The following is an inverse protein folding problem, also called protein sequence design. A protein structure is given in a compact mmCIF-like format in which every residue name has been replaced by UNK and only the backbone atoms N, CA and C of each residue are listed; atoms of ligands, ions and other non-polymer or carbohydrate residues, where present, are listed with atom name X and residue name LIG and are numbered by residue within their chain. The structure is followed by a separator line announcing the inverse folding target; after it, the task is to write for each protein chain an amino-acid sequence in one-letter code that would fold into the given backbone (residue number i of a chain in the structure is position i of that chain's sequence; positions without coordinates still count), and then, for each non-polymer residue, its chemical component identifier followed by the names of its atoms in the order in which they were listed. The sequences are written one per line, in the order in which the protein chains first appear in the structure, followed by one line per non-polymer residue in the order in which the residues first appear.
data_IF_623157147176
#
_entry.id   IF_623157147176
#
_cell.length_a   1.000
_cell.length_b   1.000
_cell.length_c   1.000
_cell.angle_alpha   90.00
_cell.angle_beta   90.00
_cell.angle_gamma   90.00
#
_symmetry.space_group_name_H-M   'P 1'
#
loop_
_entity.id
_entity.type
_entity.pdbx_description
1 polymer ?
#
# COMPACT_ATOMS: atom_id res chain seq x y z
N UNK A 1 -44.67 -27.55 -45.87
CA UNK A 1 -44.54 -26.30 -45.32
C UNK A 1 -44.67 -26.60 -44.07
N UNK A 2 -43.38 -27.39 -43.51
CA UNK A 2 -43.79 -27.70 -41.91
C UNK A 2 -41.67 -28.26 -42.24
N UNK A 3 -41.13 -28.61 -42.76
CA UNK A 3 -39.85 -28.18 -42.03
C UNK A 3 -38.96 -27.14 -41.15
N UNK A 4 -39.04 -26.41 -41.83
CA UNK A 4 -38.10 -24.92 -41.17
C UNK A 4 -38.46 -24.53 -40.02
N UNK A 5 -39.89 -24.84 -39.43
CA UNK A 5 -40.68 -24.16 -38.41
C UNK A 5 -40.29 -25.52 -37.53
N UNK A 6 -39.93 -27.16 -37.81
CA UNK A 6 -39.58 -27.86 -37.01
C UNK A 6 -38.14 -27.75 -36.64
N UNK A 7 -36.88 -27.17 -37.75
CA UNK A 7 -36.02 -26.63 -37.25
C UNK A 7 -35.53 -25.45 -36.74
N UNK A 8 -36.42 -24.65 -36.59
CA UNK A 8 -36.16 -23.67 -35.54
C UNK A 8 -36.94 -23.94 -34.16
N UNK A 9 -37.73 -24.65 -34.06
CA UNK A 9 -38.08 -24.72 -32.76
C UNK A 9 -36.87 -25.68 -32.17
N UNK A 10 -36.42 -26.60 -32.68
CA UNK A 10 -35.25 -27.93 -32.23
C UNK A 10 -34.18 -26.74 -31.89
N UNK A 11 -33.76 -25.56 -32.52
CA UNK A 11 -32.83 -24.99 -32.22
C UNK A 11 -32.92 -24.08 -31.40
N UNK A 12 -34.22 -23.40 -30.94
CA UNK A 12 -34.73 -22.70 -30.01
C UNK A 12 -34.68 -23.31 -28.73
N UNK A 13 -34.83 -25.19 -28.74
CA UNK A 13 -35.42 -25.83 -27.44
C UNK A 13 -33.38 -25.73 -26.91
N UNK A 14 -32.60 -26.30 -28.05
CA UNK A 14 -30.95 -26.68 -28.01
C UNK A 14 -30.81 -25.22 -26.90
N UNK A 15 -30.96 -23.85 -27.42
CA UNK A 15 -30.55 -22.75 -27.40
C UNK A 15 -30.68 -22.54 -25.91
N UNK A 16 -32.36 -22.71 -25.27
CA UNK A 16 -32.59 -22.64 -23.84
C UNK A 16 -32.81 -23.61 -22.84
N UNK A 17 -32.41 -24.65 -23.73
CA UNK A 17 -31.70 -25.53 -22.82
C UNK A 17 -30.35 -25.70 -22.28
N UNK A 18 -29.31 -25.11 -23.09
CA UNK A 18 -27.85 -24.25 -22.82
C UNK A 18 -27.96 -23.51 -21.94
N UNK A 19 -28.53 -22.57 -22.04
CA UNK A 19 -28.65 -21.42 -21.23
C UNK A 19 -29.10 -22.13 -20.33
N UNK A 20 -30.08 -22.75 -19.56
CA UNK A 20 -30.94 -23.35 -18.64
C UNK A 20 -29.82 -24.15 -17.67
N UNK A 21 -28.76 -24.95 -18.44
CA UNK A 21 -27.72 -25.61 -17.67
C UNK A 21 -26.71 -24.94 -17.50
N UNK A 22 -26.32 -23.76 -17.66
CA UNK A 22 -25.51 -22.63 -17.75
C UNK A 22 -25.84 -21.95 -16.75
N UNK A 23 -27.05 -22.04 -16.09
CA UNK A 23 -27.49 -21.55 -15.04
C UNK A 23 -27.37 -22.54 -13.94
N UNK A 24 -27.42 -24.04 -14.17
CA UNK A 24 -27.29 -24.54 -13.15
C UNK A 24 -26.15 -25.56 -12.56
N UNK A 25 -24.62 -25.07 -13.51
CA UNK A 25 -23.78 -24.92 -13.14
C UNK A 25 -22.76 -24.24 -12.98
N UNK A 26 -23.64 -22.75 -12.52
CA UNK A 26 -22.55 -21.72 -11.81
C UNK A 26 -22.82 -22.08 -9.89
N UNK A 27 -21.32 -22.82 -9.55
CA UNK A 27 -21.19 -22.84 -8.21
C UNK A 27 -21.91 -21.60 -7.55
N UNK A 28 -23.20 -21.92 -6.77
CA UNK A 28 -23.22 -20.94 -6.06
C UNK A 28 -22.50 -20.53 -5.07
N UNK A 29 -21.69 -19.79 -5.28
CA UNK A 29 -20.35 -19.24 -4.49
C UNK A 29 -21.16 -18.47 -3.16
N UNK A 30 -21.58 -19.85 -2.80
CA UNK A 30 -21.75 -19.57 -1.20
C UNK A 30 -20.30 -19.38 -0.95
N UNK A 31 -19.77 -18.09 -1.17
CA UNK A 31 -18.97 -16.95 -0.38
C UNK A 31 -18.73 -16.99 0.96
N UNK A 32 -20.55 -16.57 1.41
CA UNK A 32 -20.08 -16.85 2.60
C UNK A 32 -19.60 -17.84 3.17
N UNK A 33 -18.64 -17.71 3.81
CA UNK A 33 -17.87 -18.14 4.78
C UNK A 33 -19.23 -19.20 5.98
N UNK A 34 -19.40 -20.36 6.23
CA UNK A 34 -20.42 -21.28 6.73
C UNK A 34 -19.92 -20.66 7.76
N UNK A 35 -20.48 -19.32 8.62
CA UNK A 35 -20.37 -19.26 10.28
C UNK A 35 -21.12 -19.97 10.84
N UNK A 36 -20.65 -20.99 11.23
CA UNK A 36 -20.85 -21.38 12.50
C UNK A 36 -20.69 -20.50 13.47
N UNK A 37 -21.92 -19.60 14.00
CA UNK A 37 -21.74 -18.90 15.02
C UNK A 37 -22.01 -20.44 15.71
N UNK A 38 -21.23 -20.62 16.54
CA UNK A 38 -21.63 -22.28 17.68
C UNK A 38 -22.47 -22.07 18.53
N UNK A 39 -22.87 -22.08 19.45
CA UNK A 39 -23.43 -21.37 20.74
C UNK A 39 -22.81 -20.06 20.88
N UNK A 40 -23.49 -19.05 20.90
CA UNK A 40 -23.07 -17.49 21.59
C UNK A 40 -22.54 -18.16 23.00
N UNK A 41 -21.84 -18.53 23.56
CA UNK A 41 -20.96 -18.78 24.56
C UNK A 41 -20.13 -17.29 24.45
N UNK A 42 -20.02 -16.47 25.59
CA UNK A 42 -20.18 -15.13 25.92
C UNK A 42 -18.42 -15.17 25.40
N UNK A 43 -17.79 -14.23 25.51
CA UNK A 43 -16.05 -14.02 25.22
C UNK A 43 -15.60 -15.16 26.22
N UNK A 44 -15.07 -15.87 25.98
CA UNK A 44 -13.86 -16.85 27.20
C UNK A 44 -13.38 -16.21 28.02
N UNK A 45 -12.98 -14.85 27.75
CA UNK A 45 -12.38 -13.72 28.52
C UNK A 45 -13.31 -12.40 29.35
N UNK A 46 -12.84 -12.21 30.60
CA UNK A 46 -13.91 -11.59 31.07
C UNK A 46 -13.53 -9.93 30.83
N UNK A 47 -11.98 -9.52 30.27
CA UNK A 47 -11.66 -8.26 30.08
C UNK A 47 -10.45 -7.89 28.73
N UNK A 48 -10.47 -7.10 28.32
CA UNK A 48 -9.29 -7.10 27.31
C UNK A 48 -8.83 -6.05 28.23
N UNK A 49 -7.42 -5.40 28.04
CA UNK A 49 -6.99 -4.71 28.20
C UNK A 49 -5.67 -4.05 27.24
N UNK A 50 -6.25 -2.62 26.47
CA UNK A 50 -5.40 -2.26 24.93
C UNK A 50 -4.12 -1.19 25.91
N UNK A 51 -3.02 -2.03 25.80
CA UNK A 51 -1.76 -0.74 26.54
C UNK A 51 -0.82 -0.33 25.66
N UNK A 52 -0.72 1.27 25.77
CA UNK A 52 -0.24 1.59 24.79
C UNK A 52 0.98 2.21 24.93
N UNK A 53 2.43 1.46 23.91
CA UNK A 53 4.01 1.71 23.97
C UNK A 53 3.83 2.79 23.38
N UNK A 54 4.72 4.14 23.20
CA UNK A 54 5.28 4.97 22.82
C UNK A 54 6.19 4.50 21.90
N UNK A 55 7.28 3.16 21.43
CA UNK A 55 7.43 2.85 20.38
C UNK A 55 7.34 1.46 20.58
N UNK A 56 7.94 0.97 19.08
CA UNK A 56 7.36 -0.67 18.90
C UNK A 56 8.76 -1.46 19.78
N UNK A 57 10.07 -1.29 20.24
CA UNK A 57 10.62 -1.81 20.68
C UNK A 57 10.41 -2.06 22.63
N UNK A 58 9.47 -1.10 23.07
CA UNK A 58 9.32 -0.80 24.41
C UNK A 58 7.87 -2.03 24.38
N UNK A 59 6.87 -2.28 23.59
CA UNK A 59 6.08 -3.31 23.04
C UNK A 59 6.70 -4.61 22.67
N UNK A 60 7.32 -4.73 22.05
CA UNK A 60 8.58 -6.18 22.21
C UNK A 60 8.55 -6.39 23.32
N UNK A 61 9.67 -5.23 24.13
CA UNK A 61 9.67 -5.92 25.75
C UNK A 61 8.70 -5.88 26.78
N UNK A 62 7.30 -5.67 26.71
CA UNK A 62 6.60 -5.90 26.94
C UNK A 62 5.71 -7.29 27.10
N UNK A 63 5.87 -7.52 25.61
CA UNK A 63 5.52 -9.08 25.17
C UNK A 63 6.53 -9.63 26.28
N UNK A 64 8.00 -9.91 25.81
CA UNK A 64 8.66 -10.92 26.28
C UNK A 64 8.90 -10.61 27.67
N UNK A 65 8.47 -10.26 28.66
CA UNK A 65 8.04 -9.63 29.60
C UNK A 65 6.72 -10.57 30.38
N UNK A 66 5.62 -10.53 29.27
CA UNK A 66 4.13 -10.88 29.93
C UNK A 66 3.35 -9.66 30.38
N UNK A 67 3.92 -9.09 30.29
CA UNK A 67 3.12 -7.37 30.45
C UNK A 67 1.79 -7.23 29.37
N UNK A 68 2.34 -7.79 28.27
CA UNK A 68 1.32 -8.17 27.24
C UNK A 68 1.02 -9.69 26.49
N UNK A 69 -0.26 -10.25 26.44
CA UNK A 69 -0.13 -11.06 25.75
C UNK A 69 -0.25 -11.74 24.20
N UNK A 70 -0.39 -10.52 23.60
CA UNK A 70 -0.58 -10.17 21.90
C UNK A 70 0.26 -8.73 21.74
N UNK A 71 0.75 -9.03 20.74
CA UNK A 71 0.87 -7.88 19.96
C UNK A 71 0.32 -8.08 18.09
N UNK A 72 0.20 -6.93 17.72
CA UNK A 72 -0.65 -6.86 16.89
C UNK A 72 0.86 -6.68 15.46
N UNK A 73 2.00 -6.14 15.73
CA UNK A 73 3.11 -6.13 14.59
C UNK A 73 4.27 -5.76 15.21
N UNK A 74 4.95 -6.65 14.84
CA UNK A 74 6.39 -5.86 15.07
C UNK A 74 7.08 -5.81 13.94
N UNK A 75 9.09 -5.01 14.01
CA UNK A 75 9.28 -4.49 12.78
C UNK A 75 10.49 -5.93 12.61
N UNK A 76 11.15 -6.02 11.32
CA UNK A 76 11.93 -7.44 10.75
C UNK A 76 13.01 -7.44 11.58
N UNK A 77 13.76 -6.35 11.98
CA UNK A 77 14.86 -5.51 12.51
C UNK A 77 14.51 -6.34 14.60
N UNK A 78 13.35 -6.71 14.96
CA UNK A 78 13.25 -6.86 16.00
C UNK A 78 13.03 -8.65 16.08
N UNK A 79 12.94 -9.41 14.88
CA UNK A 79 12.74 -10.99 15.13
C UNK A 79 14.01 -11.64 16.04
N UNK A 80 15.28 -10.80 16.02
CA UNK A 80 16.46 -11.37 16.89
C UNK A 80 15.93 -11.42 18.10
N UNK A 81 14.89 -10.64 18.46
CA UNK A 81 14.40 -10.14 20.10
C UNK A 81 13.67 -11.03 20.43
N UNK A 82 12.70 -11.61 19.62
CA UNK A 82 11.73 -12.63 20.09
C UNK A 82 12.42 -13.86 19.54
N UNK A 83 13.77 -13.95 18.66
CA UNK A 83 13.86 -15.34 18.35
C UNK A 83 13.85 -16.57 19.30
N UNK A 84 13.92 -16.14 20.21
CA UNK A 84 14.08 -17.47 21.70
C UNK A 84 13.16 -17.82 22.29
N UNK A 85 12.18 -16.45 22.40
CA UNK A 85 11.06 -17.36 22.57
C UNK A 85 10.29 -17.65 21.37
N UNK A 86 10.73 -17.77 20.01
CA UNK A 86 10.17 -18.57 19.23
C UNK A 86 10.33 -20.27 19.11
N UNK A 87 11.83 -20.20 19.51
CA UNK A 87 12.70 -21.43 19.50
C UNK A 87 12.02 -22.24 20.86
N UNK A 88 11.79 -21.74 21.58
CA UNK A 88 11.49 -22.08 23.23
C UNK A 88 9.77 -22.89 23.15
N UNK A 89 8.69 -21.93 21.99
CA UNK A 89 7.30 -22.09 22.45
C UNK A 89 6.94 -21.23 23.35
N UNK A 90 7.39 -19.96 24.05
CA UNK A 90 6.88 -19.02 24.84
C UNK A 90 5.94 -17.90 23.74
N UNK A 91 6.54 -17.80 22.72
CA UNK A 91 5.83 -17.08 21.56
C UNK A 91 5.24 -17.69 20.21
N UNK A 92 4.10 -17.44 19.64
CA UNK A 92 3.72 -18.17 18.47
C UNK A 92 3.34 -16.98 17.50
N UNK A 93 3.25 -17.33 16.54
CA UNK A 93 3.45 -15.89 15.12
C UNK A 93 2.58 -16.17 14.34
N UNK A 94 1.61 -15.68 13.79
CA UNK A 94 0.92 -15.90 12.58
C UNK A 94 1.22 -14.79 11.70
N UNK A 95 1.39 -15.07 10.35
CA UNK A 95 1.59 -14.28 9.88
C UNK A 95 0.35 -14.23 7.84
N UNK A 96 -0.12 -13.39 7.74
CA UNK A 96 -1.00 -13.21 6.80
C UNK A 96 -0.83 -12.00 5.94
N UNK A 97 -1.26 -11.91 4.81
CA UNK A 97 -1.09 -10.58 3.70
C UNK A 97 -2.18 -9.43 4.60
N UNK A 98 -1.38 -8.64 4.95
CA UNK A 98 -2.58 -7.53 5.45
C UNK A 98 -3.18 -6.76 4.01
N UNK A 99 -4.35 -6.43 4.25
CA UNK A 99 -5.13 -5.26 3.22
C UNK A 99 -4.72 -4.10 3.28
N UNK A 100 -4.02 -3.57 4.16
CA UNK A 100 -3.67 -2.35 4.19
C UNK A 100 -2.28 -1.56 3.10
N UNK A 101 -1.94 -0.87 2.89
CA UNK A 101 -0.93 -0.51 2.03
C UNK A 101 0.10 0.88 2.31
N UNK A 102 0.87 0.75 2.59
CA UNK A 102 1.85 1.75 2.84
C UNK A 102 2.23 2.46 1.28
N UNK A 103 2.36 4.10 1.27
CA UNK A 103 2.43 4.75 0.00
C UNK A 103 2.71 6.35 0.29
N UNK A 104 3.09 7.43 -0.75
CA UNK A 104 2.88 8.09 -0.66
C UNK A 104 1.13 8.60 -1.34
N UNK A 105 0.84 9.83 -0.30
CA UNK A 105 -0.01 10.83 -0.49
C UNK A 105 0.15 11.83 -1.41
N UNK A 106 -0.44 12.48 -2.60
CA UNK A 106 -0.02 13.55 -2.99
C UNK A 106 -1.42 14.48 -2.86
N UNK A 107 -0.87 15.53 -2.75
CA UNK A 107 -1.73 16.83 -2.18
C UNK A 107 -2.14 16.91 -3.76
N UNK A 108 -2.88 16.85 -4.25
CA UNK A 108 -3.78 17.30 -6.14
C UNK A 108 -4.29 18.10 -6.32
N UNK A 109 -4.48 18.84 -5.52
CA UNK A 109 -4.97 20.39 -5.45
C UNK A 109 -3.72 21.51 -5.58
N UNK A 110 -2.52 20.99 -5.24
CA UNK A 110 -1.54 22.26 -5.00
C UNK A 110 -0.56 22.11 -6.04
N UNK A 111 -0.73 23.06 -6.97
CA UNK A 111 0.25 22.87 -8.00
C UNK A 111 1.89 22.64 -7.51
N UNK A 112 2.81 21.82 -8.28
CA UNK A 112 2.47 21.04 -9.18
C UNK A 112 2.29 19.60 -9.20
N UNK A 113 1.60 19.28 -8.13
CA UNK A 113 1.16 18.23 -8.03
C UNK A 113 -0.54 17.62 -8.52
N UNK A 114 -0.77 19.04 -9.07
CA UNK A 114 -2.08 18.61 -9.69
C UNK A 114 -1.80 18.56 -11.18
N UNK A 115 -0.79 18.33 -11.38
CA UNK A 115 -0.47 17.70 -13.17
C UNK A 115 -0.09 16.52 -13.25
N UNK A 116 -0.88 16.03 -14.01
CA UNK A 116 -1.14 14.39 -13.67
C UNK A 116 0.55 13.66 -13.91
N UNK A 117 0.67 14.20 -15.07
CA UNK A 117 2.24 13.61 -15.79
C UNK A 117 3.33 14.14 -14.81
N UNK A 118 3.39 15.10 -14.14
CA UNK A 118 4.47 14.99 -12.77
C UNK A 118 4.05 13.85 -12.21
N UNK A 119 3.00 14.02 -11.35
CA UNK A 119 2.97 13.15 -10.56
C UNK A 119 3.46 11.61 -10.68
N UNK A 120 2.88 11.16 -12.35
CA UNK A 120 3.31 9.87 -12.80
C UNK A 120 5.24 9.80 -12.82
N UNK A 121 5.61 10.65 -13.11
CA UNK A 121 7.04 11.31 -13.12
C UNK A 121 7.98 10.63 -11.47
N UNK A 122 6.80 10.85 -10.68
CA UNK A 122 7.22 11.02 -9.51
C UNK A 122 7.28 9.43 -8.66
N UNK A 123 5.99 8.92 -9.44
CA UNK A 123 6.10 7.49 -9.11
C UNK A 123 6.75 6.73 -9.88
N UNK A 124 7.92 7.13 -10.63
CA UNK A 124 8.92 6.42 -11.19
C UNK A 124 10.18 6.67 -10.16
N UNK A 125 10.01 7.54 -9.43
CA UNK A 125 11.17 7.10 -8.43
C UNK A 125 10.85 6.57 -7.40
N UNK A 126 9.97 5.77 -7.26
CA UNK A 126 9.76 5.06 -6.10
C UNK A 126 10.15 4.04 -6.77
N UNK A 127 11.22 3.22 -5.71
CA UNK A 127 12.08 2.02 -5.65
C UNK A 127 11.63 1.24 -4.94
N UNK A 128 10.55 0.61 -5.13
CA UNK A 128 9.48 -0.60 -4.29
C UNK A 128 10.50 -1.80 -3.57
N UNK A 129 11.01 -2.65 -5.03
CA UNK A 129 11.61 -3.57 -4.68
C UNK A 129 13.05 -3.53 -3.77
N UNK A 130 14.01 -2.39 -3.51
CA UNK A 130 14.50 -1.51 -2.54
C UNK A 130 14.04 -1.03 -1.67
N UNK A 131 12.32 -0.61 -1.04
CA UNK A 131 11.83 -0.66 -0.13
C UNK A 131 11.31 -2.16 0.44
N UNK A 132 11.41 -3.20 -0.28
CA UNK A 132 10.44 -4.37 0.47
C UNK A 132 12.07 -5.34 0.85
N UNK A 133 13.02 -5.01 0.17
CA UNK A 133 14.34 -5.80 0.60
C UNK A 133 15.35 -5.08 1.08
N UNK A 134 15.18 -3.74 1.65
CA UNK A 134 16.35 -2.93 2.73
C UNK A 134 15.15 -2.56 4.05
N UNK A 135 14.17 -1.79 3.17
CA UNK A 135 12.96 -0.72 4.07
C UNK A 135 12.76 -2.16 5.07
N UNK A 136 11.58 -2.91 4.46
CA UNK A 136 11.01 -4.19 5.40
C UNK A 136 11.59 -5.50 5.51
N UNK A 137 13.09 -5.38 5.11
CA UNK A 137 13.48 -6.64 5.19
C UNK A 137 12.97 -8.27 4.55
N UNK A 138 12.20 -8.19 3.64
CA UNK A 138 11.59 -9.04 2.86
C UNK A 138 10.05 -9.12 3.12
N UNK A 139 9.87 -8.89 4.34
CA UNK A 139 8.13 -8.91 4.92
C UNK A 139 7.22 -8.09 4.81
N UNK A 140 7.25 -7.76 3.25
CA UNK A 140 6.57 -6.88 2.83
C UNK A 140 6.12 -7.34 1.07
N UNK A 141 5.08 -6.88 0.92
CA UNK A 141 4.31 -7.12 -0.74
C UNK A 141 4.18 -5.85 -1.72
N UNK A 142 5.13 -6.34 -2.86
CA UNK A 142 5.55 -5.07 -3.49
C UNK A 142 3.52 -5.20 -4.37
N UNK A 143 3.03 -4.10 -4.21
CA UNK A 143 1.77 -3.59 -4.78
C UNK A 143 1.74 -2.58 -5.35
N UNK A 144 1.04 -2.30 -6.45
CA UNK A 144 1.01 -1.30 -7.59
C UNK A 144 0.06 -0.72 -7.92
N UNK A 145 -1.56 -1.22 -6.84
CA UNK A 145 -2.41 -0.91 -6.71
C UNK A 145 -3.25 -1.14 -5.32
N UNK A 146 -4.10 -0.11 -4.75
CA UNK A 146 -4.70 -0.33 -3.20
C UNK A 146 -5.70 -1.53 -3.43
N UNK A 147 -6.01 -2.41 -4.02
CA UNK A 147 -6.54 -3.88 -4.34
C UNK A 147 -6.26 -4.87 -4.87
N UNK A 148 -4.49 -4.40 -4.67
CA UNK A 148 -4.00 -5.71 -5.45
C UNK A 148 -3.13 -6.58 -4.12
N UNK A 149 -3.45 -6.07 -3.15
CA UNK A 149 -2.23 -7.05 -2.00
C UNK A 149 -3.36 -8.29 -2.00
N UNK A 150 -2.36 -9.27 -2.11
CA UNK A 150 -2.44 -11.06 -1.57
C UNK A 150 -3.93 -11.72 -0.75
N UNK A 151 -3.90 -10.04 0.61
CA UNK A 151 -5.00 -10.47 2.10
C UNK A 151 -6.49 -10.68 0.69
N UNK A 152 -6.56 -9.60 -0.21
CA UNK A 152 -7.92 -9.49 -0.59
C UNK A 152 -8.31 -10.55 -1.38
N UNK A 153 -7.45 -12.01 -1.69
CA UNK A 153 -7.52 -13.43 -1.97
C UNK A 153 -7.94 -13.05 -3.43
N UNK A 154 -8.77 -14.00 -3.92
CA UNK A 154 -9.92 -13.85 -5.58
C UNK A 154 -10.12 -12.59 -5.46
N UNK A 155 -10.16 -11.64 -4.58
CA UNK A 155 -10.87 -9.92 -4.68
C UNK A 155 -9.63 -8.79 -5.56
N UNK A 156 -8.15 -9.79 -5.58
CA UNK A 156 -7.27 -8.75 -6.18
C UNK A 156 -7.27 -8.42 -7.05
N UNK A 157 -6.98 -7.13 -7.26
CA UNK A 157 -6.60 -7.07 -8.67
C UNK A 157 -5.47 -7.38 -9.84
N UNK A 158 -6.00 -7.72 -11.05
CA UNK A 158 -5.04 -8.42 -11.83
C UNK A 158 -4.46 -7.30 -12.99
N UNK A 159 -5.30 -6.24 -13.36
CA UNK A 159 -5.44 -5.88 -14.11
C UNK A 159 -4.94 -4.07 -14.01
N UNK A 160 -3.88 -3.22 -14.15
CA UNK A 160 -3.46 -2.35 -13.10
C UNK A 160 -2.31 -1.30 -14.39
N UNK A 161 -2.58 -0.22 -13.92
CA UNK A 161 -0.74 0.40 -14.57
C UNK A 161 0.01 0.71 -13.42
N UNK A 162 1.50 0.52 -13.91
CA UNK A 162 2.84 0.31 -13.13
C UNK A 162 3.40 1.08 -13.35
N UNK A 163 3.85 1.88 -12.73
CA UNK A 163 5.31 2.55 -12.60
C UNK A 163 6.47 1.85 -12.31
N UNK A 164 7.25 1.30 -13.09
CA UNK A 164 8.54 0.78 -12.49
C UNK A 164 10.00 1.75 -12.42
N UNK A 165 10.41 1.46 -11.51
CA UNK A 165 11.31 2.57 -10.95
C UNK A 165 12.21 3.07 -11.96
N UNK A 166 12.41 4.22 -12.34
CA UNK A 166 13.15 4.91 -13.55
C UNK A 166 13.35 6.01 -13.45
N UNK A 167 14.63 6.57 -12.49
CA UNK A 167 14.99 8.33 -12.47
C UNK A 167 14.78 8.64 -14.00
N UNK A 168 15.84 7.85 -15.03
CA UNK A 168 15.62 8.64 -16.26
C UNK A 168 14.70 9.08 -17.05
N UNK A 169 13.85 8.07 -16.74
CA UNK A 169 12.10 7.80 -17.18
C UNK A 169 11.61 9.43 -16.61
N UNK A 170 11.50 9.58 -15.30
CA UNK A 170 11.02 10.49 -14.71
C UNK A 170 11.54 11.70 -15.07
N UNK A 171 13.16 11.56 -15.17
CA UNK A 171 13.73 12.97 -15.51
C UNK A 171 13.28 13.63 -16.82
N UNK A 172 12.98 12.39 -18.20
CA UNK A 172 12.53 12.67 -19.38
C UNK A 172 10.88 13.72 -19.37
N UNK A 173 10.09 12.81 -18.53
CA UNK A 173 8.55 13.10 -18.48
C UNK A 173 8.86 14.45 -18.20
N UNK A 174 9.28 14.82 -17.12
CA UNK A 174 9.14 16.06 -16.32
C UNK A 174 9.72 16.94 -17.08
N UNK A 175 10.79 16.78 -18.20
CA UNK A 175 11.57 17.88 -19.69
C UNK A 175 10.04 17.72 -20.39
N UNK A 176 9.51 16.90 -20.94
CA UNK A 176 8.53 16.82 -21.54
C UNK A 176 7.12 17.35 -21.24
N UNK A 177 7.34 18.06 -20.09
CA UNK A 177 5.75 18.86 -19.36
C UNK A 177 6.83 20.62 -19.25
N UNK A 178 7.99 20.47 -19.61
CA UNK A 178 8.69 22.07 -19.52
C UNK A 178 9.37 22.40 -18.18
N UNK A 179 9.31 21.27 -17.11
CA UNK A 179 10.30 21.35 -15.90
C UNK A 179 11.29 21.20 -16.65
N UNK A 180 12.08 21.70 -16.96
CA UNK A 180 13.69 21.25 -17.37
C UNK A 180 14.56 21.86 -16.52
N UNK A 181 15.67 20.72 -16.06
CA UNK A 181 16.92 21.64 -15.21
C UNK A 181 17.51 22.93 -15.37
N UNK A 182 18.00 23.44 -14.43
CA UNK A 182 18.43 25.33 -14.68
C UNK A 182 19.76 24.69 -14.48
N UNK A 183 20.67 25.97 -13.87
CA UNK A 183 22.38 25.79 -13.70
C UNK A 183 22.25 25.21 -12.91
N UNK A 184 21.42 25.93 -12.10
CA UNK A 184 21.51 24.81 -10.17
C UNK A 184 21.39 23.21 -10.32
N UNK A 185 21.12 22.86 -11.11
CA UNK A 185 20.65 21.37 -11.45
C UNK A 185 19.34 21.11 -10.84
N UNK A 186 18.43 21.92 -10.44
CA UNK A 186 16.89 21.98 -10.34
C UNK A 186 16.25 22.47 -10.95
N UNK A 187 15.31 21.75 -11.11
CA UNK A 187 13.80 21.90 -11.97
C UNK A 187 13.25 23.79 -12.23
N UNK A 188 13.41 24.15 -13.58
CA UNK A 188 12.62 25.20 -13.22
C UNK A 188 11.42 24.95 -13.43
N UNK A 189 10.37 25.65 -12.85
CA UNK A 189 9.04 25.80 -13.39
C UNK A 189 8.43 26.69 -14.50
N UNK A 190 8.11 26.08 -15.46
CA UNK A 190 7.53 26.69 -16.63
C UNK A 190 6.84 27.50 -16.31
N UNK A 191 5.96 27.94 -15.45
CA UNK A 191 4.55 28.90 -15.42
C UNK A 191 5.47 30.35 -15.00
N UNK A 192 6.19 30.04 -13.74
CA UNK A 192 6.89 31.23 -13.31
C UNK A 192 8.36 31.78 -14.50
N UNK A 193 8.92 30.51 -14.78
CA UNK A 193 10.85 30.65 -14.71
C UNK A 193 11.15 30.69 -14.07
N UNK A 194 11.25 30.62 -12.37
CA UNK A 194 12.07 30.86 -11.82
C UNK A 194 12.44 28.97 -11.20
N UNK A 195 13.43 28.91 -10.51
CA UNK A 195 13.30 27.73 -9.99
C UNK A 195 12.16 27.03 -8.84
N UNK A 196 11.65 25.89 -9.32
CA UNK A 196 11.00 25.21 -8.77
C UNK A 196 10.43 25.33 -7.09
N UNK A 197 9.27 26.06 -6.71
CA UNK A 197 8.93 25.70 -5.66
C UNK A 197 9.39 24.15 -5.16
N UNK A 198 10.54 24.04 -3.57
CA UNK A 198 10.28 22.57 -2.90
C UNK A 198 9.00 22.06 -2.42
N UNK A 199 8.55 20.76 -2.88
CA UNK A 199 7.92 20.04 -2.56
C UNK A 199 7.81 19.29 -1.00
N UNK A 200 7.28 19.47 -0.08
CA UNK A 200 7.12 19.22 1.34
C UNK A 200 6.81 17.50 1.36
N UNK A 201 8.17 17.36 2.08
CA UNK A 201 7.55 15.34 2.45
C UNK A 201 7.44 15.45 3.66
N UNK A 202 6.35 14.65 4.04
CA UNK A 202 6.33 14.73 5.90
C UNK A 202 6.47 13.23 5.96
N UNK A 203 7.29 12.64 7.07
CA UNK A 203 7.20 11.76 7.43
C UNK A 203 7.24 11.50 9.23
N UNK A 204 6.23 10.55 9.55
CA UNK A 204 6.01 10.36 10.91
C UNK A 204 7.50 9.91 11.71
N UNK A 205 8.29 10.29 12.67
CA UNK A 205 8.81 9.40 13.16
C UNK A 205 8.55 8.58 13.93
N UNK A 206 7.43 8.14 14.50
CA UNK A 206 7.55 6.95 15.37
C UNK A 206 7.26 5.89 14.25
N UNK A 207 7.66 5.43 13.05
CA UNK A 207 7.87 5.00 11.77
C UNK A 207 8.98 4.76 11.15
N UNK A 208 10.33 3.87 11.85
CA UNK A 208 11.50 4.20 10.89
C UNK A 208 11.86 3.67 9.75
N UNK A 209 10.45 2.61 8.83
CA UNK A 209 10.76 2.68 7.98
C UNK A 209 9.87 3.77 7.00
N UNK A 210 8.67 4.36 7.43
CA UNK A 210 8.31 5.73 6.74
C UNK A 210 9.70 6.93 6.89
N UNK A 211 10.54 7.02 7.51
CA UNK A 211 11.60 7.84 7.60
C UNK A 211 12.29 7.63 5.94
N UNK A 212 12.90 6.08 6.01
CA UNK A 212 13.70 5.45 5.31
C UNK A 212 13.17 5.58 3.61
N UNK A 213 11.92 5.38 3.90
CA UNK A 213 11.26 5.86 2.31
C UNK A 213 10.93 7.30 2.10
N UNK A 214 10.93 8.38 3.04
CA UNK A 214 10.92 9.22 2.66
C UNK A 214 12.08 10.05 2.07
N UNK A 215 13.27 9.35 2.80
CA UNK A 215 14.70 9.66 2.28
C UNK A 215 15.17 8.97 1.09
N UNK A 216 14.62 8.16 0.80
CA UNK A 216 15.32 7.60 -0.59
C UNK A 216 13.77 8.07 -1.43
N UNK A 217 13.02 8.74 -1.51
CA UNK A 217 12.08 9.42 -2.27
C UNK A 217 13.22 11.21 -2.72
N UNK A 218 13.03 11.29 -1.50
CA UNK A 218 14.51 12.94 -1.36
C UNK A 218 15.67 12.18 -2.02
N UNK A 219 16.22 11.44 -2.06
CA UNK A 219 17.42 11.09 -2.62
C UNK A 219 17.41 10.94 -4.34
N UNK A 220 16.23 10.62 -4.82
CA UNK A 220 15.93 10.05 -6.00
C UNK A 220 15.43 11.43 -6.77
N UNK A 221 14.57 12.07 -5.69
CA UNK A 221 14.49 13.55 -6.32
C UNK A 221 15.65 14.54 -6.55
N UNK A 222 16.40 14.49 -5.70
CA UNK A 222 17.74 15.18 -6.32
C UNK A 222 18.06 15.05 -7.48
N UNK A 223 18.19 13.39 -7.93
CA UNK A 223 18.36 12.70 -8.95
C UNK A 223 17.86 13.30 -9.94
N UNK A 224 16.65 13.60 -10.20
CA UNK A 224 16.04 14.55 -11.15
C UNK A 224 15.75 16.08 -10.77
N UNK A 225 16.16 16.33 -10.10
CA UNK A 225 16.38 17.98 -9.54
C UNK A 225 15.11 18.64 -9.27
N UNK A 226 14.36 17.77 -8.51
CA UNK A 226 12.73 18.01 -7.90
C UNK A 226 13.03 18.74 -6.44
N UNK A 227 13.27 20.27 -6.21
CA UNK A 227 13.30 20.33 -4.86
C UNK A 227 12.59 19.93 -4.07
N UNK A 228 12.76 19.98 -2.85
CA UNK A 228 12.25 19.16 -1.62
C UNK A 228 12.54 19.71 -0.44
N UNK A 229 11.14 19.75 0.66
CA UNK A 229 11.46 19.61 2.07
C UNK A 229 11.17 18.56 2.94
N UNK A 230 12.39 17.89 3.50
CA UNK A 230 11.72 16.43 4.23
C UNK A 230 11.72 16.62 5.40
N UNK A 231 10.97 16.67 5.82
CA UNK A 231 10.10 17.03 7.38
C UNK A 231 10.10 15.99 8.10
N UNK A 232 10.64 15.23 8.82
CA UNK A 232 10.55 14.17 10.04
C UNK A 232 10.12 15.10 11.29
N UNK A 233 9.01 14.50 11.41
CA UNK A 233 8.04 15.50 12.97
C UNK A 233 7.45 14.35 13.58
N UNK A 234 7.36 14.49 14.69
CA UNK A 234 6.41 13.07 15.48
C UNK A 234 4.66 13.49 15.11
N UNK A 235 4.43 12.23 15.18
CA UNK A 235 2.97 12.13 14.90
C UNK A 235 1.84 13.45 15.47
N UNK A 236 1.75 14.05 16.43
CA UNK A 236 1.39 15.20 17.24
C UNK A 236 1.45 16.42 16.44
N UNK A 237 2.60 16.52 14.99
CA UNK A 237 3.10 17.69 14.10
C UNK A 237 2.36 16.89 12.87
N UNK A 238 2.45 15.71 12.10
CA UNK A 238 2.58 15.11 11.29
C UNK A 238 1.11 15.04 11.14
N UNK A 239 0.42 15.09 11.93
CA UNK A 239 -1.20 14.79 11.68
C UNK A 239 -2.08 15.83 11.62
N UNK A 240 -1.88 17.03 12.46
CA UNK A 240 -2.50 18.31 12.00
C UNK A 240 -2.22 18.77 9.81
N UNK A 241 -0.84 19.02 9.91
CA UNK A 241 -0.24 19.14 8.75
C UNK A 241 -0.55 18.36 7.73
N UNK A 242 -1.17 17.07 8.11
CA UNK A 242 -1.21 16.56 6.48
C UNK A 242 -3.38 16.49 6.16
N UNK A 243 -3.65 15.75 7.62
CA UNK A 243 -5.29 16.32 7.68
C UNK A 243 -6.10 17.68 7.65
N UNK A 244 -5.48 18.29 8.62
CA UNK A 244 -6.27 20.11 8.51
C UNK A 244 -5.46 20.54 7.99
N UNK A 245 -3.78 20.96 8.06
CA UNK A 245 -4.00 21.97 7.12
C UNK A 245 -3.55 21.39 5.35
N UNK A 246 -3.26 20.26 5.36
CA UNK A 246 -2.85 20.17 3.89
C UNK A 246 -1.81 20.56 3.21
N UNK A 247 -0.57 21.11 3.91
CA UNK A 247 0.26 21.03 3.68
C UNK A 247 1.26 20.48 2.81
#
# INVERSE_FOLDING_TARGET
MNQRKFFDITKILFLTSTLLLSFLIQPLALAGVQTSIGNLEGPYFKEIRFKIYASSEAEVAGLLSGDVDVMDFFEAEQIPDIEAGLEDGSIETAQAAEQGMWGFSFQCERYPLNILEFRQAVAHLVDKDKYVREGLQGLGYKIETFIESPGYGPWAATEYVTYEFNPTLAGEMLDSIGFVKGPDGKRIDPETGETMRPLVIIARTEHPHRIFSARELAAQMDVVGIPYDLQEVPRSVASPLVFLEQD
#
